data_IF_130764660908
#
_entry.id   IF_130764660908
#
_cell.length_a   1.000
_cell.length_b   1.000
_cell.length_c   1.000
_cell.angle_alpha   90.00
_cell.angle_beta   90.00
_cell.angle_gamma   90.00
#
_symmetry.space_group_name_H-M   'P 1'
#
loop_
_entity.id
_entity.type
_entity.pdbx_description
1 polymer ?
#
# COMPACT_ATOMS: atom_id res chain seq x y z
N UNK A 1 0.03 2.68 -4.25
CA UNK A 1 -0.71 3.17 -4.56
C UNK A 1 -1.73 3.11 -6.13
N UNK A 2 -2.56 2.72 -6.31
CA UNK A 2 -3.03 2.37 -7.92
C UNK A 2 -4.33 3.36 -8.24
N UNK A 3 -4.63 4.02 -7.42
CA UNK A 3 -6.41 4.54 -7.41
C UNK A 3 -6.42 6.01 -6.76
N UNK A 4 -7.26 6.86 -7.34
CA UNK A 4 -6.73 8.42 -6.20
C UNK A 4 -8.32 8.60 -6.09
N UNK A 5 -8.77 8.40 -5.18
CA UNK A 5 -9.83 9.18 -4.21
C UNK A 5 -10.09 10.49 -4.98
N UNK A 6 -11.68 10.31 -5.27
CA UNK A 6 -12.23 11.27 -5.99
C UNK A 6 -11.95 12.98 -5.35
N UNK A 7 -11.29 13.62 -4.95
CA UNK A 7 -11.10 14.68 -3.91
C UNK A 7 -12.15 16.03 -4.83
N UNK A 8 -11.56 15.89 -6.05
CA UNK A 8 -12.54 17.15 -6.59
C UNK A 8 -14.13 16.89 -6.77
N UNK A 9 -14.18 15.68 -6.59
CA UNK A 9 -15.69 15.70 -6.94
C UNK A 9 -16.49 15.13 -5.41
N UNK A 10 -15.63 14.86 -4.37
CA UNK A 10 -16.33 14.50 -3.44
C UNK A 10 -15.70 16.12 -2.18
N UNK A 11 -17.19 16.76 -1.68
CA UNK A 11 -17.18 17.65 -0.55
C UNK A 11 -15.90 17.52 0.39
N UNK A 12 -14.69 17.99 1.10
CA UNK A 12 -14.53 18.43 2.03
C UNK A 12 -14.88 17.81 3.52
N UNK A 13 -14.64 16.91 4.26
CA UNK A 13 -14.99 17.06 5.68
C UNK A 13 -16.68 16.19 5.34
N UNK A 14 -16.70 15.21 3.96
CA UNK A 14 -18.07 14.71 4.07
C UNK A 14 -18.19 13.38 4.47
N UNK A 15 -18.96 12.85 4.98
CA UNK A 15 -19.23 12.08 6.54
C UNK A 15 -19.57 10.52 4.90
N UNK A 16 -18.88 9.64 4.85
CA UNK A 16 -18.49 9.06 3.72
C UNK A 16 -19.15 7.52 4.04
N UNK A 17 -19.22 6.70 3.29
CA UNK A 17 -19.32 5.28 3.07
C UNK A 17 -18.54 4.70 2.20
N UNK A 18 -17.58 3.84 2.17
CA UNK A 18 -16.72 3.22 1.31
C UNK A 18 -17.29 1.89 0.92
N UNK A 19 -17.57 1.59 -0.08
CA UNK A 19 -18.53 0.15 -0.70
C UNK A 19 -17.69 -0.50 -1.60
N UNK A 20 -17.01 -2.07 -1.21
CA UNK A 20 -15.89 -2.48 -1.95
C UNK A 20 -14.49 -2.30 -1.19
N UNK A 21 -13.92 -3.38 -0.78
CA UNK A 21 -12.83 -3.34 0.14
C UNK A 21 -11.39 -3.84 -0.66
N UNK A 22 -11.61 -3.98 -2.03
CA UNK A 22 -10.60 -4.55 -2.89
C UNK A 22 -9.50 -3.63 -3.10
N UNK A 23 -8.25 -3.73 -4.07
CA UNK A 23 -7.75 -2.60 -4.19
C UNK A 23 -7.96 -0.91 -4.07
N UNK A 24 -8.92 -0.40 -5.23
CA UNK A 24 -9.67 0.87 -4.96
C UNK A 24 -10.09 1.22 -3.99
N UNK A 25 -10.60 0.02 -3.16
CA UNK A 25 -11.16 0.73 -1.83
C UNK A 25 -9.51 0.81 -0.86
N UNK A 26 -9.48 -0.05 -0.87
CA UNK A 26 -7.91 0.18 -0.16
C UNK A 26 -7.30 1.48 -0.23
N UNK A 27 -6.96 1.87 -1.39
CA UNK A 27 -6.13 2.94 -1.95
C UNK A 27 -6.96 4.43 -1.29
N UNK A 28 -8.30 3.89 -1.70
CA UNK A 28 -9.72 5.25 -1.13
C UNK A 28 -9.27 5.35 0.36
N UNK A 29 -9.43 4.64 1.07
CA UNK A 29 -9.85 4.53 2.73
C UNK A 29 -8.27 4.88 3.17
N UNK A 30 -7.21 4.63 2.76
CA UNK A 30 -5.83 4.70 3.14
C UNK A 30 -5.81 6.47 3.00
N UNK A 31 -6.12 7.05 1.76
CA UNK A 31 -5.86 8.34 1.41
C UNK A 31 -6.73 9.23 1.69
N UNK A 32 -7.89 8.93 2.12
CA UNK A 32 -9.05 9.65 3.64
C UNK A 32 -8.82 9.93 4.85
N UNK A 33 -8.16 8.31 5.25
CA UNK A 33 -7.69 9.04 6.34
C UNK A 33 -6.18 9.00 6.72
N UNK A 34 -5.09 9.36 5.93
CA UNK A 34 -4.25 10.05 6.13
C UNK A 34 -4.25 11.24 6.16
N UNK A 35 -5.43 11.92 5.32
CA UNK A 35 -5.30 13.42 4.35
C UNK A 35 -6.21 14.53 5.61
N UNK A 36 -7.64 13.25 6.23
CA UNK A 36 -8.55 14.21 7.12
C UNK A 36 -9.31 14.46 6.45
N UNK A 37 -9.04 13.98 4.73
CA UNK A 37 -10.28 14.81 3.49
C UNK A 37 -11.84 14.80 4.05
N UNK A 38 -12.19 13.22 4.38
CA UNK A 38 -13.77 12.92 4.96
C UNK A 38 -13.31 11.89 6.09
N UNK A 39 -14.92 12.11 6.87
CA UNK A 39 -15.04 11.15 7.06
C UNK A 39 -15.27 9.78 7.31
N UNK A 40 -14.64 8.80 7.13
CA UNK A 40 -14.95 7.51 6.73
C UNK A 40 -16.06 7.03 7.99
N UNK A 41 -17.42 6.81 7.82
CA UNK A 41 -18.51 6.30 8.66
C UNK A 41 -18.44 4.19 8.15
N UNK A 42 -18.24 4.41 7.43
CA UNK A 42 -18.41 2.78 7.25
C UNK A 42 -17.35 2.26 6.12
N UNK A 43 -16.66 1.14 5.92
CA UNK A 43 -16.24 0.72 4.82
C UNK A 43 -16.78 -0.38 4.92
N UNK A 44 -17.59 -1.00 3.40
CA UNK A 44 -18.46 -2.11 3.47
C UNK A 44 -17.61 -3.40 2.36
N UNK A 45 -17.69 -4.46 2.44
CA UNK A 45 -17.55 -5.43 1.13
C UNK A 45 -18.50 -6.71 1.34
N UNK A 46 -18.72 -7.43 0.26
CA UNK A 46 -19.91 -8.81 0.70
C UNK A 46 -18.60 -9.53 1.39
N UNK A 47 -17.47 -9.78 1.05
CA UNK A 47 -16.80 -10.30 1.26
C UNK A 47 -16.05 -10.30 2.87
N UNK A 48 -16.53 -9.48 4.09
CA UNK A 48 -16.91 -8.70 5.00
C UNK A 48 -15.38 -9.63 5.80
N UNK A 49 -15.97 -10.63 6.06
CA UNK A 49 -15.13 -11.62 7.08
C UNK A 49 -14.01 -11.80 6.70
N UNK A 50 -13.24 -12.30 5.24
CA UNK A 50 -12.23 -12.56 4.55
C UNK A 50 -11.52 -10.95 4.88
N UNK A 51 -11.69 -10.07 4.62
CA UNK A 51 -10.86 -8.68 5.14
C UNK A 51 -10.76 -8.42 6.53
N UNK A 52 -11.58 -9.23 7.77
CA UNK A 52 -11.33 -8.89 8.94
C UNK A 52 -10.22 -9.85 9.54
N UNK A 53 -10.48 -11.06 8.67
CA UNK A 53 -9.21 -12.02 8.92
C UNK A 53 -7.84 -11.29 8.71
N UNK A 54 -7.68 -9.95 7.55
CA UNK A 54 -6.65 -9.48 7.44
C UNK A 54 -6.37 -8.28 8.51
N UNK A 55 -7.51 -8.15 9.31
CA UNK A 55 -7.03 -6.70 10.34
C UNK A 55 -8.06 -5.23 9.84
N UNK A 56 -9.07 -6.01 8.66
CA UNK A 56 -9.28 -4.15 7.96
C UNK A 56 -10.84 -4.49 8.70
N UNK A 57 -11.25 -2.97 8.76
CA UNK A 57 -12.43 -2.58 9.61
C UNK A 57 -13.50 -2.30 8.37
N UNK A 58 -13.96 -3.90 8.08
CA UNK A 58 -14.66 -4.01 6.46
C UNK A 58 -15.59 -4.36 7.43
N UNK A 59 -16.87 -4.15 7.04
CA UNK A 59 -18.47 -4.38 7.66
C UNK A 59 -19.33 -4.87 6.32
N UNK A 60 -20.30 -6.07 7.12
CA UNK A 60 -20.98 -5.95 5.94
C UNK A 60 -22.24 -5.14 5.30
N UNK A 61 -22.23 -5.25 3.99
CA UNK A 61 -23.08 -4.21 2.99
C UNK A 61 -24.24 -3.71 3.81
N UNK A 62 -24.99 -4.79 4.27
CA UNK A 62 -26.67 -4.63 5.00
C UNK A 62 -26.11 -3.36 6.24
N UNK A 63 -24.99 -3.41 6.79
CA UNK A 63 -24.94 -2.59 8.41
C UNK A 63 -25.13 -1.10 7.61
N UNK A 64 -25.21 -0.53 6.90
CA UNK A 64 -25.56 0.26 5.97
C UNK A 64 -26.27 1.17 6.40
N UNK A 65 -27.84 -0.20 6.70
CA UNK A 65 -29.21 1.07 7.36
C UNK A 65 -29.20 1.31 8.55
N UNK A 66 -28.27 1.70 9.29
CA UNK A 66 -28.28 1.52 10.67
C UNK A 66 -27.36 3.17 10.61
N UNK A 67 -26.64 3.83 9.39
CA UNK A 67 -25.65 4.87 9.57
C UNK A 67 -26.14 5.79 8.34
N UNK A 68 -25.56 7.27 9.08
CA UNK A 68 -26.14 8.61 9.14
C UNK A 68 -24.67 8.98 8.47
N UNK A 69 -25.04 8.92 7.00
CA UNK A 69 -23.88 9.86 6.11
C UNK A 69 -24.06 10.44 4.89
N UNK A 70 -23.46 11.28 4.16
CA UNK A 70 -23.64 12.01 3.35
C UNK A 70 -23.39 11.38 2.05
N UNK A 71 -22.44 10.69 1.54
CA UNK A 71 -22.26 9.82 0.13
C UNK A 71 -21.84 8.54 0.38
N UNK A 72 -22.40 7.38 -0.45
CA UNK A 72 -21.52 5.99 -0.45
C UNK A 72 -20.96 6.33 -1.99
N UNK A 73 -19.24 6.08 -2.26
CA UNK A 73 -18.69 5.74 -3.13
C UNK A 73 -18.25 4.44 -3.12
N UNK A 74 -18.48 3.98 -4.65
CA UNK A 74 -18.41 2.66 -4.67
C UNK A 74 -17.13 2.66 -5.74
N UNK A 75 -16.51 1.27 -5.01
CA UNK A 75 -14.92 1.14 -6.12
C UNK A 75 -14.78 0.39 -6.77
N UNK A 76 -15.87 -0.10 -7.38
CA UNK A 76 -15.94 -1.08 -8.69
C UNK A 76 -15.35 -0.40 -10.12
N UNK A 77 -14.29 -1.37 -10.59
CA UNK A 77 -13.52 -0.78 -11.69
C UNK A 77 -14.28 -0.73 -12.75
N UNK A 78 -15.70 -1.73 -13.07
CA UNK A 78 -16.48 -1.89 -13.59
C UNK A 78 -17.72 -1.06 -13.98
N UNK A 79 -18.64 -0.36 -14.95
CA UNK A 79 -19.59 0.41 -14.49
C UNK A 79 -20.94 -1.27 -13.88
N UNK A 80 -20.87 -2.25 -15.16
CA UNK A 80 -21.63 -3.16 -14.92
C UNK A 80 -21.21 -3.69 -13.10
N UNK A 81 -20.30 -3.83 -12.39
CA UNK A 81 -19.92 -4.28 -11.64
C UNK A 81 -20.61 -3.20 -10.30
N UNK A 82 -20.20 -1.56 -10.41
CA UNK A 82 -20.86 -0.53 -9.78
C UNK A 82 -22.71 -0.44 -10.05
N UNK A 83 -23.16 -0.84 -10.81
CA UNK A 83 -24.17 -1.08 -10.92
C UNK A 83 -24.80 -1.97 -10.08
N UNK A 84 -24.54 -3.27 -10.23
CA UNK A 84 -25.08 -4.65 -9.15
C UNK A 84 -24.42 -4.04 -7.80
N UNK A 85 -23.70 -3.05 -7.45
CA UNK A 85 -24.09 -2.89 -5.85
C UNK A 85 -24.53 -1.65 -5.82
N UNK A 86 -24.82 -0.88 -6.22
CA UNK A 86 -26.11 0.39 -6.77
C UNK A 86 -27.32 0.04 -6.59
N UNK A 87 -27.70 -0.96 -6.79
CA UNK A 87 -28.63 -1.55 -6.35
C UNK A 87 -29.19 -2.43 -5.19
N UNK A 88 -28.12 -3.67 -4.78
CA UNK A 88 -27.91 -3.68 -2.79
C UNK A 88 -28.34 -2.39 -2.63
N UNK A 89 -27.13 -1.36 -2.80
CA UNK A 89 -27.79 0.15 -1.77
C UNK A 89 -28.96 0.34 -1.98
N UNK A 90 -29.64 0.34 -2.88
CA UNK A 90 -30.86 1.35 -3.21
C UNK A 90 -32.09 -0.22 -2.13
N UNK A 91 -31.65 -1.46 -2.54
CA UNK A 91 -32.46 -2.30 -1.79
C UNK A 91 -32.17 -2.00 -0.08
N UNK A 92 -31.26 -1.60 0.19
CA UNK A 92 -30.58 -1.27 1.47
C UNK A 92 -31.52 -0.30 1.95
N UNK A 93 -32.26 0.48 1.30
CA UNK A 93 -33.05 2.14 1.32
C UNK A 93 -31.83 3.20 1.39
N UNK A 94 -30.67 3.02 0.61
CA UNK A 94 -29.95 3.98 -0.11
C UNK A 94 -30.64 5.06 -0.66
N UNK A 95 -30.65 6.31 -1.16
CA UNK A 95 -31.48 6.95 -2.19
C UNK A 95 -29.86 7.07 -2.93
N UNK A 96 -30.72 6.89 -4.11
CA UNK A 96 -29.42 6.25 -5.58
C UNK A 96 -29.16 7.63 -5.75
N UNK A 97 -29.20 9.14 -5.33
CA UNK A 97 -28.45 10.67 -5.13
C UNK A 97 -27.22 10.34 -4.05
N UNK A 98 -27.35 9.98 -3.34
CA UNK A 98 -26.49 9.59 -2.46
C UNK A 98 -25.14 8.38 -2.73
N UNK A 99 -24.76 7.73 -4.10
CA UNK A 99 -24.19 6.92 -4.47
C UNK A 99 -23.70 7.29 -5.31
N UNK A 100 -22.16 7.47 -5.33
CA UNK A 100 -21.41 8.01 -6.31
C UNK A 100 -20.38 6.34 -6.49
N UNK A 101 -20.46 7.24 -7.81
CA UNK A 101 -19.40 6.35 -8.37
C UNK A 101 -18.60 6.90 -10.08
N UNK A 102 -17.43 6.93 -10.43
CA UNK A 102 -17.25 7.05 -11.57
C UNK A 102 -16.17 6.49 -12.19
N UNK A 103 -16.44 5.86 -13.50
CA UNK A 103 -15.72 5.41 -14.36
C UNK A 103 -13.82 5.91 -14.27
N UNK A 104 -13.16 5.27 -14.42
CA UNK A 104 -11.59 5.60 -14.13
C UNK A 104 -11.37 6.17 -12.96
N UNK A 105 -11.32 5.44 -11.82
CA UNK A 105 -10.33 6.05 -10.89
C UNK A 105 -8.77 5.86 -10.82
N UNK A 106 -7.99 5.60 -12.12
CA UNK A 106 -6.30 5.28 -12.13
C UNK A 106 -5.73 6.80 -12.02
N UNK A 107 -4.39 6.28 -11.24
CA UNK A 107 -3.36 7.58 -11.40
C UNK A 107 -2.74 7.35 -12.57
N UNK A 108 -3.36 8.12 -13.53
CA UNK A 108 -2.85 8.83 -15.04
C UNK A 108 -1.85 9.46 -14.48
N UNK A 109 -1.46 10.36 -13.28
CA UNK A 109 -0.71 11.52 -12.63
C UNK A 109 -0.22 11.34 -11.62
N UNK A 110 0.57 12.16 -11.36
CA UNK A 110 1.29 12.34 -9.88
C UNK A 110 0.52 12.55 -8.86
N UNK A 111 0.23 11.73 -7.56
CA UNK A 111 -0.81 11.84 -6.89
C UNK A 111 -0.38 13.79 -6.40
N UNK A 112 0.38 13.58 -5.90
CA UNK A 112 0.99 15.00 -5.81
C UNK A 112 0.42 16.42 -6.25
N UNK A 113 -0.01 16.19 -7.68
CA UNK A 113 -0.89 17.06 -8.58
C UNK A 113 -2.47 17.17 -8.38
N UNK A 114 -3.27 15.93 -7.52
CA UNK A 114 -4.50 15.67 -7.24
C UNK A 114 -4.75 16.12 -5.64
N UNK A 115 -3.28 16.01 -4.96
CA UNK A 115 -3.50 16.34 -3.37
C UNK A 115 -2.47 17.42 -4.19
N UNK A 116 -2.87 18.33 -2.37
CA UNK A 116 -1.89 19.35 -2.52
C UNK A 116 -0.50 19.55 -2.18
N UNK A 117 0.16 19.52 -3.13
CA UNK A 117 1.89 19.19 -3.36
C UNK A 117 2.31 20.81 -2.54
N UNK A 118 1.53 21.41 -1.55
CA UNK A 118 1.95 22.69 -1.05
C UNK A 118 1.82 22.01 0.92
N UNK A 119 0.68 20.98 0.74
CA UNK A 119 0.41 20.29 1.70
C UNK A 119 1.74 19.25 2.17
N UNK A 120 1.89 18.73 1.06
CA UNK A 120 3.04 17.05 0.79
C UNK A 120 4.65 17.98 1.59
N UNK A 121 4.90 19.40 1.10
CA UNK A 121 6.10 19.89 1.22
C UNK A 121 6.10 20.51 2.94
N UNK A 122 4.60 20.73 3.50
CA UNK A 122 4.25 21.52 4.60
C UNK A 122 4.96 19.53 5.38
N UNK A 123 3.99 18.71 5.26
CA UNK A 123 4.10 17.63 6.25
C UNK A 123 5.60 16.97 5.93
N UNK A 124 6.52 16.84 4.87
CA UNK A 124 8.06 16.71 4.71
C UNK A 124 8.95 17.66 5.95
N UNK A 125 8.42 19.03 6.12
CA UNK A 125 9.11 19.94 7.06
C UNK A 125 8.75 18.71 8.67
N UNK A 126 7.52 18.38 9.00
CA UNK A 126 7.61 17.68 10.29
C UNK A 126 7.78 16.30 10.50
N UNK A 127 8.41 15.68 9.37
CA UNK A 127 8.85 14.25 8.98
C UNK A 127 10.02 14.36 9.97
N UNK A 128 10.69 13.25 10.97
CA UNK A 128 11.50 12.94 11.93
C UNK A 128 12.33 11.78 11.24
N UNK A 129 13.48 11.63 11.53
CA UNK A 129 14.76 11.09 11.09
C UNK A 129 14.80 9.99 12.59
N UNK A 130 14.60 8.43 12.10
CA UNK A 130 14.51 7.82 12.83
C UNK A 130 15.49 6.43 12.18
N UNK A 131 16.03 5.59 12.78
CA UNK A 131 16.67 4.29 12.22
C UNK A 131 15.95 3.48 11.50
N UNK A 132 15.82 3.32 9.92
CA UNK A 132 15.16 2.77 9.07
C UNK A 132 14.43 0.93 9.50
N UNK A 133 15.71 0.37 10.38
CA UNK A 133 15.41 -1.15 11.24
C UNK A 133 14.06 -0.90 12.34
N UNK A 134 13.39 0.41 12.57
CA UNK A 134 12.79 0.75 13.99
C UNK A 134 11.49 0.03 13.34
N UNK A 135 11.11 0.15 12.20
CA UNK A 135 9.89 -0.27 11.12
C UNK A 135 10.01 -1.66 10.32
N UNK A 136 10.76 -2.75 10.94
CA UNK A 136 11.25 -3.62 10.14
C UNK A 136 10.55 -4.66 11.86
N UNK A 137 9.56 -5.20 11.20
CA UNK A 137 8.80 -6.34 12.23
C UNK A 137 8.54 -7.31 11.35
N UNK A 138 7.73 -8.97 12.32
CA UNK A 138 7.57 -10.02 11.85
C UNK A 138 5.84 -10.03 10.81
N UNK A 139 5.34 -9.09 10.66
CA UNK A 139 4.67 -8.35 9.72
C UNK A 139 4.51 -7.70 8.76
N UNK A 140 6.09 -7.99 8.59
CA UNK A 140 6.77 -7.07 7.07
C UNK A 140 7.75 -7.79 6.52
N UNK A 141 7.76 -9.50 6.24
CA UNK A 141 8.86 -9.54 5.70
C UNK A 141 9.01 -9.95 4.56
N UNK A 142 7.74 -9.31 3.59
CA UNK A 142 8.15 -8.53 2.40
C UNK A 142 9.01 -7.91 2.11
N UNK A 143 9.75 -6.75 3.30
CA UNK A 143 10.42 -6.16 3.57
C UNK A 143 12.20 -6.39 3.45
N UNK A 144 11.90 -7.60 3.84
CA UNK A 144 13.18 -8.77 4.51
C UNK A 144 13.30 -8.99 2.65
N UNK A 145 12.72 -9.90 1.81
CA UNK A 145 13.12 -10.08 0.95
C UNK A 145 13.52 -8.77 0.08
N UNK A 146 12.79 -7.74 0.21
CA UNK A 146 13.83 -6.70 -0.57
C UNK A 146 14.63 -6.23 -0.33
N UNK A 147 15.31 -6.45 0.88
CA UNK A 147 16.59 -6.04 1.60
C UNK A 147 17.58 -7.53 0.85
N UNK A 148 17.23 -8.10 1.01
CA UNK A 148 18.21 -9.40 0.73
C UNK A 148 18.17 -8.90 -1.14
N UNK A 149 17.26 -8.39 -2.16
CA UNK A 149 17.73 -8.02 -3.43
C UNK A 149 18.28 -7.01 -3.50
N UNK A 150 17.95 -6.18 -2.62
CA UNK A 150 18.80 -4.94 -2.67
C UNK A 150 20.57 -5.13 -2.44
N UNK A 151 20.33 -5.81 -1.47
CA UNK A 151 22.01 -5.88 -0.92
C UNK A 151 22.68 -6.75 -1.99
N UNK A 152 22.40 -7.71 -2.57
CA UNK A 152 22.77 -8.69 -3.74
C UNK A 152 23.17 -7.51 -4.85
N UNK A 153 22.00 -6.47 -5.12
CA UNK A 153 22.73 -5.77 -5.95
C UNK A 153 23.66 -4.40 -5.55
N UNK A 154 24.00 -4.56 -3.88
CA UNK A 154 24.95 -3.34 -3.74
C UNK A 154 26.02 -4.13 -3.63
N UNK A 155 26.20 -5.53 -3.98
CA UNK A 155 27.10 -6.41 -3.38
C UNK A 155 28.14 -6.68 -4.81
N UNK A 156 26.78 -6.48 -6.05
CA UNK A 156 27.66 -6.86 -7.40
C UNK A 156 27.49 -8.72 -7.20
N UNK A 157 26.80 -9.27 -6.21
CA UNK A 157 26.35 -10.71 -6.16
C UNK A 157 25.18 -11.40 -7.57
N UNK A 158 25.48 -12.65 -7.65
CA UNK A 158 24.64 -13.13 -8.14
C UNK A 158 22.67 -12.55 -7.57
N UNK A 159 22.13 -12.16 -8.36
CA UNK A 159 20.98 -11.60 -7.51
C UNK A 159 19.76 -12.32 -8.06
N UNK A 160 20.04 -13.66 -8.89
CA UNK A 160 19.11 -14.11 -9.58
C UNK A 160 17.91 -14.65 -8.56
N UNK A 161 18.25 -15.38 -7.67
CA UNK A 161 17.72 -15.78 -6.53
C UNK A 161 16.76 -14.98 -6.02
N UNK A 162 17.17 -13.84 -5.65
CA UNK A 162 16.52 -13.14 -4.48
C UNK A 162 15.78 -11.89 -5.68
N UNK A 163 16.12 -12.13 -6.62
CA UNK A 163 14.96 -10.90 -7.90
C UNK A 163 13.77 -12.07 -8.06
N UNK A 164 13.81 -13.02 -8.17
CA UNK A 164 12.85 -14.03 -8.84
C UNK A 164 11.69 -14.14 -7.39
N UNK A 165 12.27 -13.69 -6.13
CA UNK A 165 11.60 -13.97 -4.55
C UNK A 165 10.97 -13.01 -4.67
N UNK A 166 11.45 -11.54 -4.94
CA UNK A 166 10.93 -10.13 -5.31
C UNK A 166 9.92 -10.06 -6.11
N UNK A 167 10.29 -11.03 -7.27
CA UNK A 167 9.21 -10.79 -8.26
C UNK A 167 8.29 -11.57 -7.90
N UNK A 168 7.66 -12.58 -6.90
CA UNK A 168 6.68 -12.99 -6.58
C UNK A 168 5.71 -12.01 -5.70
N UNK A 169 6.56 -11.90 -4.64
CA UNK A 169 5.65 -10.75 -3.95
C UNK A 169 5.51 -9.74 -4.51
N UNK A 170 5.57 -9.52 -5.66
CA UNK A 170 5.81 -7.84 -6.40
C UNK A 170 4.25 -8.24 -7.57
N UNK A 171 4.34 -9.32 -7.86
CA UNK A 171 3.30 -10.16 -8.84
C UNK A 171 2.05 -9.90 -8.18
N UNK A 172 2.12 -10.53 -7.00
CA UNK A 172 0.92 -10.86 -5.89
C UNK A 172 0.72 -9.63 -5.31
N UNK A 173 1.34 -8.77 -4.88
CA UNK A 173 0.50 -7.17 -4.37
C UNK A 173 0.17 -6.73 -5.61
N UNK A 174 0.39 -6.74 -6.84
CA UNK A 174 -0.37 -6.00 -8.34
C UNK A 174 -1.67 -7.13 -8.47
N UNK A 175 -2.01 -7.95 -7.58
CA UNK A 175 -3.85 -8.79 -7.59
C UNK A 175 -3.59 -9.57 -8.87
N UNK A 176 -2.42 -9.73 -9.16
CA UNK A 176 -3.36 -11.14 -10.88
C UNK A 176 -2.03 -11.78 -11.16
N UNK A 177 -2.32 -13.01 -11.96
CA UNK A 177 -1.21 -14.04 -12.22
C UNK A 177 -0.52 -12.85 -13.14
N UNK A 178 1.17 -13.39 -13.09
CA UNK A 178 1.94 -12.98 -13.86
C UNK A 178 1.40 -12.32 -15.02
N UNK A 179 1.65 -11.41 -15.85
CA UNK A 179 1.26 -10.88 -17.31
C UNK A 179 2.53 -11.57 -17.81
N UNK A 180 2.36 -12.17 -18.58
CA UNK A 180 3.20 -12.36 -20.02
C UNK A 180 3.30 -11.30 -20.82
N UNK A 181 4.51 -10.87 -21.38
CA UNK A 181 4.97 -9.44 -22.52
C UNK A 181 3.36 -9.21 -22.93
N UNK A 182 3.27 -10.11 -23.55
CA UNK A 182 1.84 -10.27 -24.25
C UNK A 182 0.53 -10.27 -23.67
N UNK A 183 0.59 -9.96 -22.48
CA UNK A 183 -0.51 -9.92 -21.70
C UNK A 183 -0.83 -8.76 -20.56
N UNK A 184 -0.05 -7.60 -20.77
CA UNK A 184 -0.22 -6.86 -19.60
C UNK A 184 -1.76 -6.09 -20.03
N UNK A 185 -2.57 -6.29 -19.25
CA UNK A 185 -3.65 -5.59 -19.56
C UNK A 185 -3.16 -3.65 -19.80
N UNK A 186 -4.22 -3.23 -20.42
CA UNK A 186 -3.81 -1.99 -21.00
C UNK A 186 -4.21 -0.91 -19.64
N UNK A 187 -4.85 -1.34 -18.79
CA UNK A 187 -4.56 -0.60 -16.88
C UNK A 187 -3.50 -0.99 -16.25
N UNK A 188 -2.75 -1.87 -16.60
CA UNK A 188 -1.97 -2.33 -15.29
C UNK A 188 -0.56 -1.25 -16.18
N UNK A 189 -0.78 -0.93 -17.39
CA UNK A 189 0.41 0.25 -17.77
C UNK A 189 -0.27 1.84 -17.76
N UNK A 190 -1.20 1.88 -17.33
CA UNK A 190 -2.17 3.25 -17.24
C UNK A 190 -1.83 3.31 -15.56
N UNK A 191 -2.06 2.45 -14.38
CA UNK A 191 -2.21 2.69 -13.06
C UNK A 191 -0.92 2.88 -12.03
N UNK A 192 0.27 2.14 -12.68
CA UNK A 192 1.22 2.28 -12.00
C UNK A 192 2.33 2.95 -12.77
N UNK A 193 2.29 3.37 -13.78
CA UNK A 193 3.10 4.21 -14.61
C UNK A 193 4.64 3.66 -14.96
N UNK A 194 4.22 1.62 -14.37
CA UNK A 194 5.32 0.79 -14.95
C UNK A 194 4.49 -0.60 -15.76
N UNK A 195 5.33 -0.58 -16.89
CA UNK A 195 4.98 -1.88 -17.66
C UNK A 195 5.25 -3.08 -16.99
N UNK A 196 4.60 -4.20 -16.21
CA UNK A 196 5.19 -4.92 -15.76
C UNK A 196 6.23 -5.52 -14.62
N UNK A 197 6.74 -6.51 -14.18
CA UNK A 197 7.52 -6.72 -13.31
C UNK A 197 9.64 -6.11 -13.26
N UNK A 198 9.36 -5.66 -15.08
CA UNK A 198 10.82 -5.29 -15.18
C UNK A 198 10.68 -3.83 -14.30
N UNK A 199 9.65 -2.82 -15.03
CA UNK A 199 9.71 -1.51 -14.58
C UNK A 199 9.66 -1.49 -13.33
N UNK A 200 9.14 -2.42 -12.39
CA UNK A 200 9.18 -2.12 -11.05
C UNK A 200 10.69 -2.45 -10.46
N UNK A 201 11.22 -3.53 -11.02
CA UNK A 201 13.01 -3.95 -11.23
C UNK A 201 13.93 -2.59 -11.33
N UNK A 202 13.76 -2.27 -12.38
CA UNK A 202 14.02 -0.88 -12.74
C UNK A 202 14.14 -0.25 -11.67
N UNK A 203 13.01 0.50 -11.38
CA UNK A 203 12.66 1.63 -10.43
C UNK A 203 13.17 1.32 -9.29
N UNK A 204 13.59 -0.05 -8.61
CA UNK A 204 14.02 -0.35 -7.39
C UNK A 204 15.24 -0.27 -7.35
N UNK A 205 16.01 -0.53 -8.64
CA UNK A 205 17.39 -0.38 -8.62
C UNK A 205 17.67 1.11 -8.61
N UNK A 206 17.00 2.12 -9.71
CA UNK A 206 17.42 3.23 -9.51
C UNK A 206 16.98 4.26 -8.07
N UNK A 207 16.23 3.45 -7.67
CA UNK A 207 16.22 4.18 -5.85
C UNK A 207 16.79 3.76 -4.74
N UNK A 208 17.50 2.21 -5.30
CA UNK A 208 18.89 2.04 -4.45
C UNK A 208 19.83 2.94 -4.76
N UNK A 209 20.09 3.25 -5.88
CA UNK A 209 21.34 3.27 -6.06
C UNK A 209 21.14 5.25 -5.90
N UNK A 210 20.53 5.68 -6.00
CA UNK A 210 19.63 7.08 -5.45
C UNK A 210 20.07 7.08 -4.16
N UNK A 211 19.31 6.25 -3.41
CA UNK A 211 19.67 5.67 -1.77
C UNK A 211 21.11 5.95 -1.26
N UNK A 212 21.41 5.14 -1.87
CA UNK A 212 22.93 5.21 -2.02
C UNK A 212 24.10 6.52 -2.12
N UNK A 213 23.77 6.90 -3.16
CA UNK A 213 24.48 8.27 -3.63
C UNK A 213 24.32 9.38 -2.86
N UNK A 214 23.46 9.71 -2.39
CA UNK A 214 22.21 11.14 -2.18
C UNK A 214 21.90 10.83 -0.58
N UNK A 215 21.67 9.81 0.11
CA UNK A 215 21.08 9.26 1.51
C UNK A 215 19.89 9.31 1.04
N UNK A 216 18.90 9.05 2.03
CA UNK A 216 17.76 9.09 2.38
C UNK A 216 16.94 10.61 2.64
N UNK A 217 16.17 11.02 1.86
CA UNK A 217 15.80 12.58 1.31
C UNK A 217 14.37 12.51 2.20
N UNK A 218 14.65 13.72 3.10
CA UNK A 218 13.64 14.24 3.88
C UNK A 218 11.77 14.30 2.75
N UNK A 219 11.91 14.83 1.63
CA UNK A 219 11.21 15.44 0.87
C UNK A 219 10.26 13.72 0.53
N UNK A 220 10.84 12.54 0.72
CA UNK A 220 10.64 11.56 0.45
C UNK A 220 9.78 10.39 1.72
N UNK A 221 10.10 11.17 2.63
CA UNK A 221 9.34 11.03 4.04
C UNK A 221 8.42 9.22 4.00
N UNK A 222 8.44 8.36 5.08
CA UNK A 222 8.00 7.35 4.70
C UNK A 222 6.37 7.65 6.00
N UNK A 223 5.25 7.59 5.38
CA UNK A 223 3.92 7.78 6.22
C UNK A 223 4.15 6.61 7.20
N UNK A 224 3.73 6.86 7.90
CA UNK A 224 3.63 5.72 9.19
C UNK A 224 2.22 6.05 10.11
N UNK A 225 1.57 5.10 10.79
CA UNK A 225 0.17 5.41 11.71
C UNK A 225 0.44 5.37 12.87
N UNK A 226 -0.17 5.98 14.12
CA UNK A 226 0.07 5.77 15.21
C UNK A 226 0.70 4.90 15.70
N UNK A 227 -0.06 3.39 14.96
CA UNK A 227 0.93 1.96 15.59
C UNK A 227 2.27 2.32 15.55
N UNK A 228 3.02 2.55 14.81
CA UNK A 228 3.98 2.60 13.82
C UNK A 228 4.05 1.82 12.46
N UNK A 229 3.10 1.38 11.87
CA UNK A 229 3.03 0.78 11.04
C UNK A 229 3.11 0.96 9.64
N UNK A 230 3.70 0.99 8.21
CA UNK A 230 3.61 1.81 7.26
C UNK A 230 2.78 1.71 6.57
N UNK A 231 2.03 2.73 6.53
CA UNK A 231 1.28 3.37 5.31
C UNK A 231 2.01 2.92 3.76
N UNK A 232 2.74 4.10 3.54
CA UNK A 232 3.49 3.16 2.45
C UNK A 232 4.89 3.31 2.48
N UNK A 233 5.48 2.96 1.27
CA UNK A 233 7.23 3.14 1.26
C UNK A 233 8.09 2.15 1.53
N UNK A 234 7.70 0.98 1.55
CA UNK A 234 8.17 -0.48 1.38
C UNK A 234 9.53 -0.58 1.00
N UNK A 235 9.73 0.17 -0.40
CA UNK A 235 10.82 -0.27 -1.06
C UNK A 235 11.68 1.17 -0.69
N UNK A 236 11.44 1.90 -0.61
CA UNK A 236 12.27 3.51 0.40
C UNK A 236 12.70 2.95 1.16
N UNK A 237 12.01 1.94 2.67
CA UNK A 237 12.38 1.38 3.47
C UNK A 237 13.67 0.38 3.43
N UNK A 238 13.19 -0.54 2.23
CA UNK A 238 13.87 -1.65 1.95
C UNK A 238 15.02 -1.16 1.45
N UNK A 239 15.11 -0.21 0.60
CA UNK A 239 16.59 0.48 0.31
C UNK A 239 17.22 1.10 1.22
N UNK A 240 16.54 1.62 2.37
CA UNK A 240 17.30 2.38 3.59
C UNK A 240 17.71 1.42 4.07
N UNK A 241 17.18 0.41 4.72
CA UNK A 241 17.94 -0.65 5.71
C UNK A 241 19.12 -1.34 4.82
N UNK A 242 19.31 -1.84 3.40
CA UNK A 242 20.26 -1.92 2.92
C UNK A 242 21.32 -1.06 2.74
N UNK A 243 21.20 -0.10 2.47
CA UNK A 243 22.19 0.92 2.74
C UNK A 243 22.66 0.87 4.11
N UNK A 244 22.14 1.40 5.07
CA UNK A 244 22.60 0.93 6.21
C UNK A 244 22.16 2.49 6.55
N UNK A 245 20.96 3.33 6.23
CA UNK A 245 20.77 4.85 6.51
C UNK A 245 19.30 5.25 7.29
N UNK A 246 19.14 6.02 7.96
CA UNK A 246 18.01 6.34 8.74
C UNK A 246 17.15 6.59 7.58
N UNK A 247 15.69 6.57 8.03
CA UNK A 247 14.80 7.28 7.17
C UNK A 247 13.73 8.55 7.77
N UNK A 248 13.40 9.36 6.95
CA UNK A 248 12.90 10.69 6.96
C UNK A 248 10.89 9.93 7.68
N UNK A 249 10.58 9.99 8.70
CA UNK A 249 9.19 9.19 9.07
C UNK A 249 8.25 10.60 9.39
N UNK A 250 6.95 10.36 9.08
CA UNK A 250 5.76 11.09 9.58
C UNK A 250 4.70 10.41 9.74
N UNK A 251 4.15 10.65 11.06
CA UNK A 251 3.09 9.56 11.62
C UNK A 251 1.74 10.45 11.48
N UNK A 252 0.75 9.95 10.99
CA UNK A 252 -0.36 9.91 11.22
C UNK A 252 -1.53 9.48 12.03
N UNK A 253 -2.23 10.37 12.63
CA UNK A 253 -3.52 9.66 13.81
C UNK A 253 -4.42 9.02 12.61
N UNK A 254 -4.03 7.70 12.82
CA UNK A 254 -5.33 6.36 12.62
C UNK A 254 -4.52 5.19 12.63
N UNK A 255 -5.00 4.09 13.13
CA UNK A 255 -4.34 2.82 14.05
C UNK A 255 -5.32 1.85 12.90
N UNK A 256 -4.64 0.59 13.37
CA UNK A 256 -5.37 -0.37 13.06
C UNK A 256 -5.58 -1.26 11.58
N UNK A 257 -4.42 -0.74 10.60
CA UNK A 257 -4.75 -0.66 9.42
C UNK A 257 -2.88 -1.47 8.88
N UNK A 258 -3.00 -2.71 9.30
CA UNK A 258 -1.64 -3.77 8.88
C UNK A 258 -2.28 -4.80 8.51
N UNK A 259 -1.15 -4.80 6.80
CA UNK A 259 -1.19 -6.34 6.24
C UNK A 259 -0.25 -7.12 6.97
N UNK A 260 -0.29 -8.02 7.19
CA UNK A 260 0.77 -9.31 7.77
C UNK A 260 1.13 -9.52 6.58
N UNK A 261 1.96 -9.59 6.30
CA UNK A 261 3.07 -9.95 5.53
C UNK A 261 3.83 -10.83 6.00
N UNK A 262 3.45 -11.50 6.89
CA UNK A 262 4.10 -12.85 7.60
C UNK A 262 4.71 -14.34 6.71
N UNK A 263 5.18 -15.37 7.65
CA UNK A 263 5.88 -15.95 6.88
C UNK A 263 4.08 -17.11 6.12
N UNK A 264 2.95 -17.08 7.05
CA UNK A 264 2.33 -17.47 6.30
C UNK A 264 1.75 -16.75 5.09
N UNK A 265 2.10 -15.68 4.92
CA UNK A 265 1.73 -14.73 3.92
C UNK A 265 2.95 -15.65 2.59
N UNK A 266 3.68 -15.58 3.18
CA UNK A 266 4.77 -16.39 2.11
C UNK A 266 4.86 -17.58 1.46
N UNK A 267 3.72 -18.27 2.59
CA UNK A 267 3.49 -19.28 2.05
C UNK A 267 2.42 -19.69 0.84
N UNK A 268 1.03 -18.48 0.84
CA UNK A 268 0.38 -18.64 0.12
C UNK A 268 1.09 -17.49 -1.13
N UNK A 269 2.37 -16.83 -1.19
CA UNK A 269 2.96 -16.68 -2.13
C UNK A 269 3.56 -17.06 -3.11
N UNK A 270 3.77 -18.72 -2.48
CA UNK A 270 4.51 -20.11 -3.15
C UNK A 270 6.01 -20.14 -3.04
N UNK A 271 6.39 -19.31 -1.62
CA UNK A 271 7.49 -19.76 -0.86
C UNK A 271 7.60 -20.94 -0.82
N UNK A 272 8.98 -21.85 -0.67
CA UNK A 272 9.49 -23.17 -0.05
C UNK A 272 9.71 -23.11 1.19
N UNK A 273 9.44 -24.12 2.42
CA UNK A 273 9.92 -23.48 3.29
C UNK A 273 11.27 -23.34 3.77
N UNK A 274 12.24 -23.76 2.66
CA UNK A 274 13.32 -23.59 2.80
C UNK A 274 13.61 -21.87 2.40
N UNK A 275 13.32 -21.15 1.77
CA UNK A 275 12.91 -19.73 1.24
C UNK A 275 12.34 -18.80 2.42
N UNK A 276 11.09 -19.52 3.29
CA UNK A 276 10.92 -19.10 4.59
C UNK A 276 11.78 -18.77 5.53
N UNK A 277 12.61 -20.32 5.54
CA UNK A 277 13.87 -20.16 6.71
C UNK A 277 15.26 -18.96 6.44
N UNK A 278 15.35 -19.12 4.88
CA UNK A 278 16.01 -17.97 4.40
C UNK A 278 15.75 -16.60 5.08
N UNK A 279 14.51 -16.14 4.86
CA UNK A 279 14.32 -15.10 4.64
C UNK A 279 13.52 -14.92 6.71
N UNK A 280 13.43 -15.42 7.39
CA UNK A 280 13.49 -15.59 8.84
C UNK A 280 14.87 -15.32 9.32
N UNK A 281 15.96 -15.89 9.15
CA UNK A 281 17.49 -15.79 9.43
C UNK A 281 17.95 -14.35 8.69
N UNK A 282 17.62 -13.61 8.13
CA UNK A 282 17.98 -12.55 7.47
C UNK A 282 17.27 -11.53 8.06
N UNK A 283 16.06 -11.66 8.45
CA UNK A 283 14.94 -11.10 9.47
C UNK A 283 15.83 -10.82 10.72
N UNK A 284 15.79 -11.87 11.52
CA UNK A 284 16.73 -12.00 12.81
C UNK A 284 17.94 -11.19 12.77
N UNK A 285 18.77 -11.59 11.58
CA UNK A 285 20.41 -11.05 11.62
C UNK A 285 20.16 -9.45 11.40
N UNK A 286 18.68 -8.86 10.97
CA UNK A 286 18.53 -7.52 10.91
C UNK A 286 18.26 -6.93 11.92
N UNK A 287 17.27 -7.85 12.99
CA UNK A 287 17.18 -7.01 14.17
C UNK A 287 17.96 -7.41 15.07
N UNK A 288 18.76 -8.19 15.14
CA UNK A 288 20.17 -8.57 16.09
C UNK A 288 21.33 -7.14 15.90
N UNK A 289 21.17 -6.71 14.40
CA UNK A 289 22.14 -5.59 14.47
C UNK A 289 21.66 -4.33 14.95
N UNK A 290 20.41 -4.01 14.83
CA UNK A 290 19.79 -2.80 15.96
C UNK A 290 20.12 -2.44 17.27
N UNK A 291 20.08 -4.10 17.71
CA UNK A 291 20.23 -3.90 19.18
C UNK A 291 21.65 -3.75 19.96
N UNK A 292 22.35 -3.97 18.89
CA UNK A 292 24.02 -3.52 18.93
C UNK A 292 24.22 -2.11 19.22
N UNK A 293 23.75 -1.14 18.66
CA UNK A 293 23.86 0.45 18.31
C UNK A 293 23.35 0.85 19.42
N UNK A 294 22.70 0.54 20.49
CA UNK A 294 22.32 0.79 21.89
C UNK A 294 23.30 0.90 23.09
N UNK A 295 24.70 0.30 22.51
CA UNK A 295 25.52 -0.19 23.84
C UNK A 295 26.76 1.18 24.13
#
# INVERSE_FOLDING_TARGET
>A
MRYVFPFKEIPVGSRIVIYGATQTGYDFYRQVKTTDYCEVIAWLDRQYLWWREMNLPVDPPESIKDKDFDLVILTAEKEHTADLMKKDLIGFGVPAEKVFWKDDYSVRENIAKEYDAERFKREAEDAISEPSLKYLNGDNLDITVRVMYARDILSGNDCSKHREMYKRIMVNQMGEKEPTDDMIPAYFTEYTMKKGFKAFDESFRELLESVKNNGFKREYFIPVDSDGGLINGRHRLAAAIAVGTDVWTREYLFSGFHHHFNERWLEKMGFSSYEIAEVMDEYRRLKSSAGNEKG
#
